data_IF_245539731304
#
_entry.id   IF_245539731304
#
_cell.length_a   1.000
_cell.length_b   1.000
_cell.length_c   1.000
_cell.angle_alpha   90.00
_cell.angle_beta   90.00
_cell.angle_gamma   90.00
#
_symmetry.space_group_name_H-M   'P 1'
#
loop_
_entity.id
_entity.type
_entity.pdbx_description
1 polymer ?
#
# COMPACT_ATOMS: atom_id res chain seq x y z
N UNK A 1 -8.96 -5.77 12.50
CA UNK A 1 -8.82 -4.04 12.92
C UNK A 1 -9.61 -3.29 13.13
N UNK A 2 -10.24 -2.01 14.52
CA UNK A 2 -11.39 -1.35 14.51
C UNK A 2 -10.41 -0.44 14.29
N UNK A 3 -11.51 1.11 13.99
CA UNK A 3 -10.83 2.46 13.76
C UNK A 3 -9.86 3.29 14.49
N UNK A 4 -9.80 2.77 15.66
CA UNK A 4 -8.80 3.26 15.87
C UNK A 4 -7.46 2.74 15.84
N UNK A 5 -7.64 1.24 16.00
CA UNK A 5 -6.18 0.16 15.94
C UNK A 5 -5.62 1.11 14.47
N UNK A 6 -6.70 0.85 13.46
CA UNK A 6 -6.30 1.71 11.86
C UNK A 6 -5.46 2.66 12.34
N UNK A 7 -6.28 3.83 12.70
CA UNK A 7 -5.30 5.32 13.60
C UNK A 7 -4.41 4.79 13.61
N UNK A 8 -4.05 3.91 14.78
CA UNK A 8 -2.59 3.99 15.64
C UNK A 8 -1.59 3.35 14.68
N UNK A 9 -2.01 2.26 13.72
CA UNK A 9 -1.00 1.72 12.65
C UNK A 9 -0.59 2.96 11.77
N UNK A 10 -1.52 3.46 11.27
CA UNK A 10 -1.31 4.57 10.28
C UNK A 10 -0.37 6.05 10.77
N UNK A 11 -0.35 6.14 12.33
CA UNK A 11 0.63 6.75 13.04
C UNK A 11 2.08 6.38 13.08
N UNK A 12 2.28 4.75 13.42
CA UNK A 12 2.88 3.99 13.52
C UNK A 12 3.68 4.13 12.60
N UNK A 13 3.04 3.67 11.13
CA UNK A 13 4.31 4.04 9.94
C UNK A 13 4.59 5.48 9.53
N UNK A 14 3.70 6.58 9.73
CA UNK A 14 4.61 8.07 9.66
C UNK A 14 5.60 7.96 10.62
N UNK A 15 5.63 7.36 12.17
CA UNK A 15 6.55 7.70 13.27
C UNK A 15 7.78 6.78 12.19
N UNK A 16 7.60 5.78 11.75
CA UNK A 16 8.88 4.84 11.40
C UNK A 16 9.56 5.69 10.22
N UNK A 17 8.55 6.16 9.14
CA UNK A 17 9.59 7.20 7.98
C UNK A 17 10.12 8.44 8.86
N UNK A 18 9.65 9.03 9.57
CA UNK A 18 10.17 10.06 10.62
C UNK A 18 11.63 9.61 11.12
N UNK A 19 11.69 8.22 11.64
CA UNK A 19 12.76 7.65 12.15
C UNK A 19 13.44 6.95 11.19
N UNK A 20 13.67 6.69 9.83
CA UNK A 20 14.08 6.78 9.12
C UNK A 20 15.04 7.92 8.63
N UNK A 21 14.10 9.05 7.66
CA UNK A 21 14.84 10.17 8.28
C UNK A 21 15.87 10.60 9.03
N UNK A 22 15.37 10.46 10.04
CA UNK A 22 16.29 10.87 11.41
C UNK A 22 17.60 9.69 11.11
N UNK A 23 17.47 8.62 10.75
CA UNK A 23 18.64 8.18 10.46
C UNK A 23 19.43 7.83 9.30
N UNK A 24 19.21 9.16 8.42
CA UNK A 24 19.72 9.67 7.05
C UNK A 24 19.50 8.82 6.28
N UNK A 25 17.99 8.03 6.10
CA UNK A 25 17.90 7.22 4.59
C UNK A 25 17.19 8.44 3.59
N UNK A 26 17.25 8.54 2.37
CA UNK A 26 16.92 9.19 1.69
C UNK A 26 15.76 9.04 1.12
N UNK A 27 14.97 8.17 2.17
CA UNK A 27 13.41 7.76 1.29
C UNK A 27 12.99 6.34 1.89
N UNK A 28 11.26 6.42 1.80
CA UNK A 28 11.18 4.92 2.46
C UNK A 28 10.43 4.28 1.30
N UNK A 29 10.49 2.93 1.50
CA UNK A 29 9.80 1.86 0.42
C UNK A 29 8.20 1.33 1.04
N UNK A 30 6.72 1.76 0.82
CA UNK A 30 5.88 1.38 1.64
C UNK A 30 5.59 -0.14 0.59
N UNK A 31 5.53 -1.30 1.42
CA UNK A 31 5.38 -2.55 1.64
C UNK A 31 3.32 -2.90 1.26
N UNK A 32 3.16 -2.43 -0.39
CA UNK A 32 1.71 -2.49 -0.24
C UNK A 32 1.35 -4.04 -1.41
N UNK A 33 2.74 -5.20 -1.23
CA UNK A 33 2.10 -6.60 -2.01
C UNK A 33 2.16 -7.63 -1.35
N UNK A 34 2.22 -8.67 -1.61
CA UNK A 34 1.99 -9.81 -1.13
C UNK A 34 1.38 -10.63 -0.05
N UNK A 35 -0.29 -9.90 0.16
CA UNK A 35 -0.75 -9.87 1.35
C UNK A 35 -0.51 -9.66 2.48
N UNK A 36 0.63 -8.95 2.90
CA UNK A 36 0.97 -8.19 3.94
C UNK A 36 -0.20 -7.30 4.19
N UNK A 37 -0.16 -6.47 5.24
CA UNK A 37 -0.99 -5.59 5.94
C UNK A 37 -1.24 -4.42 4.95
N UNK A 38 -1.10 -3.70 4.10
CA UNK A 38 -1.12 -2.68 3.43
C UNK A 38 -1.40 -3.35 2.07
N UNK A 39 -1.31 -4.39 1.54
CA UNK A 39 -1.95 -5.51 0.53
C UNK A 39 -2.89 -5.76 0.69
N UNK A 40 -3.47 -6.04 2.46
CA UNK A 40 -4.69 -6.79 3.12
C UNK A 40 -5.75 -5.64 2.82
N UNK A 41 -5.66 -4.38 2.94
CA UNK A 41 -6.63 -3.57 2.85
C UNK A 41 -6.89 -2.98 1.28
N UNK A 42 -6.29 -2.97 0.43
CA UNK A 42 -6.23 -3.08 -0.96
C UNK A 42 -6.83 -4.34 -1.57
N UNK A 43 -6.68 -5.77 -1.02
CA UNK A 43 -6.91 -6.56 -2.31
C UNK A 43 -8.49 -6.59 -1.65
N UNK A 44 -9.54 -7.09 -2.70
CA UNK A 44 -11.00 -7.37 -2.40
C UNK A 44 -11.12 -8.59 -1.99
N UNK A 45 -10.04 -9.47 -2.01
CA UNK A 45 -10.55 -10.97 -1.36
C UNK A 45 -10.32 -11.03 0.01
N UNK A 46 -9.27 -9.77 0.96
CA UNK A 46 -8.71 -10.32 2.18
C UNK A 46 -9.75 -9.16 2.84
N UNK A 47 -10.01 -7.98 1.89
CA UNK A 47 -10.63 -6.85 2.72
C UNK A 47 -12.38 -6.81 2.07
N UNK A 48 -13.07 -7.20 3.06
CA UNK A 48 -14.65 -7.53 3.02
C UNK A 48 -15.21 -6.51 3.80
N UNK A 49 -14.80 -5.54 4.25
CA UNK A 49 -15.51 -4.30 5.28
C UNK A 49 -16.79 -3.39 4.49
N UNK A 50 -17.36 -3.23 4.83
CA UNK A 50 -18.18 -2.19 4.31
C UNK A 50 -18.53 -1.14 5.22
N UNK A 51 -17.26 -0.70 5.54
CA UNK A 51 -16.45 1.03 6.47
C UNK A 51 -15.86 1.46 5.21
N UNK A 52 -15.71 2.63 5.64
CA UNK A 52 -14.54 3.60 5.03
C UNK A 52 -13.19 3.56 4.22
N UNK A 53 -13.54 2.30 5.11
CA UNK A 53 -11.82 0.98 4.39
C UNK A 53 -12.25 0.22 3.83
N UNK A 54 -13.10 -0.29 3.60
CA UNK A 54 -13.61 -1.30 2.70
C UNK A 54 -14.67 -0.86 1.26
N UNK A 55 -14.74 -1.82 0.39
CA UNK A 55 -15.62 -1.42 -0.73
C UNK A 55 -15.17 -1.36 -1.85
N UNK A 56 -15.26 0.46 -2.15
CA UNK A 56 -14.46 0.78 -3.38
C UNK A 56 -12.79 0.61 -3.15
N UNK A 57 -12.29 1.17 -4.79
CA UNK A 57 -10.67 1.05 -4.76
C UNK A 57 -10.27 2.39 -3.91
N UNK A 58 -11.33 2.95 -3.63
CA UNK A 58 -10.62 4.30 -2.98
C UNK A 58 -10.57 4.38 -1.72
N UNK A 59 -11.65 3.58 -1.14
CA UNK A 59 -12.20 2.90 0.50
C UNK A 59 -10.92 1.97 0.56
N UNK A 60 -10.62 1.02 0.16
CA UNK A 60 -9.23 0.11 -0.07
C UNK A 60 -8.14 0.98 0.30
N UNK A 61 -7.76 1.54 -0.76
CA UNK A 61 -6.77 2.26 -0.52
C UNK A 61 -6.19 3.11 0.51
N UNK A 62 -7.35 3.62 1.17
CA UNK A 62 -7.36 4.91 2.01
C UNK A 62 -6.33 4.57 3.03
N UNK A 63 -6.31 3.93 3.82
CA UNK A 63 -4.88 3.33 5.41
C UNK A 63 -3.69 4.12 4.31
N UNK A 64 -3.08 3.48 2.76
CA UNK A 64 -2.17 3.35 2.39
C UNK A 64 -2.17 5.09 1.66
N UNK A 65 -2.86 5.61 1.69
CA UNK A 65 -3.08 7.36 1.34
C UNK A 65 -2.91 8.35 1.98
N UNK A 66 -3.38 7.55 3.76
CA UNK A 66 -3.46 8.34 4.85
C UNK A 66 -1.85 8.63 5.06
N UNK A 67 -1.31 7.51 5.35
CA UNK A 67 0.57 7.37 5.53
C UNK A 67 1.18 7.46 4.38
N UNK A 68 0.79 7.83 3.36
CA UNK A 68 1.28 8.81 2.12
C UNK A 68 1.61 10.09 2.72
N UNK A 69 -0.19 10.50 2.79
CA UNK A 69 -0.01 11.78 3.13
C UNK A 69 0.92 12.39 4.19
N UNK A 70 0.42 11.78 5.22
CA UNK A 70 1.61 11.61 6.24
C UNK A 70 3.01 11.71 6.55
N UNK A 71 3.51 10.61 5.53
CA UNK A 71 4.93 10.84 5.19
C UNK A 71 5.28 12.23 4.11
N UNK A 72 4.41 12.13 3.79
CA UNK A 72 4.73 13.40 2.87
C UNK A 72 4.82 14.88 3.49
N UNK A 73 3.56 14.84 4.37
CA UNK A 73 3.91 16.00 5.25
C UNK A 73 4.99 16.25 6.32
N UNK A 74 5.77 15.32 6.81
CA UNK A 74 6.41 14.82 7.47
C UNK A 74 8.06 15.92 6.80
N UNK A 75 7.81 14.51 5.85
CA UNK A 75 9.31 14.52 5.13
C UNK A 75 9.67 15.77 3.91
N UNK A 76 8.74 16.75 3.65
CA UNK A 76 8.93 17.51 2.34
C UNK A 76 9.51 16.59 1.00
N UNK A 77 10.25 17.31 -0.04
CA UNK A 77 9.97 17.35 -1.03
C UNK A 77 11.72 16.37 -1.28
N UNK A 78 13.00 16.39 -0.02
CA UNK A 78 13.91 16.18 -0.14
C UNK A 78 13.79 14.80 0.43
N UNK A 79 12.50 13.46 0.36
CA UNK A 79 13.06 12.58 1.10
C UNK A 79 11.65 11.59 -0.10
N UNK A 80 12.19 10.29 -0.47
CA UNK A 80 11.39 9.75 -1.34
C UNK A 80 10.50 9.12 -0.77
N UNK A 81 9.45 8.46 -1.10
CA UNK A 81 8.36 8.15 -0.65
C UNK A 81 7.71 6.99 -2.05
N UNK A 82 7.98 5.75 -2.02
CA UNK A 82 7.90 4.77 -3.19
C UNK A 82 6.88 3.56 -2.46
N UNK A 83 6.59 3.27 -3.37
CA UNK A 83 5.44 1.68 -3.30
C UNK A 83 5.99 0.36 -3.41
N UNK A 84 5.50 -0.96 -3.15
CA UNK A 84 5.67 -1.97 -3.64
C UNK A 84 4.49 -2.11 -4.14
N UNK A 85 4.35 -2.52 -5.11
CA UNK A 85 2.63 -2.69 -5.59
C UNK A 85 2.08 -3.85 -6.35
N UNK A 86 1.33 -5.08 -5.61
CA UNK A 86 1.01 -5.90 -6.62
C UNK A 86 0.04 -5.76 -7.91
N UNK A 87 0.57 -5.91 -8.72
CA UNK A 87 0.01 -5.81 -10.65
C UNK A 87 -0.94 -6.89 -10.81
N UNK A 88 -1.05 -8.19 -9.64
CA UNK A 88 -1.82 -8.58 -9.62
C UNK A 88 -1.66 -9.49 -8.11
N UNK A 89 -3.06 -10.08 -7.29
CA UNK A 89 -2.94 -10.92 -6.25
C UNK A 89 -2.82 -12.46 -6.53
N UNK A 90 -3.06 -12.43 -8.15
CA UNK A 90 -3.19 -14.09 -8.39
C UNK A 90 -3.90 -14.92 -7.96
N UNK A 91 -4.88 -14.46 -7.10
CA UNK A 91 -6.28 -15.43 -6.69
C UNK A 91 -7.81 -14.93 -7.32
N UNK A 92 -7.93 -15.73 -7.30
CA UNK A 92 -9.71 -15.39 -7.52
C UNK A 92 -10.43 -14.70 -7.24
N UNK A 93 -11.21 -13.42 -7.15
CA UNK A 93 -11.77 -12.41 -6.28
C UNK A 93 -10.55 -11.11 -5.47
N UNK A 94 -9.30 -11.48 -5.88
CA UNK A 94 -8.22 -10.68 -5.41
C UNK A 94 -7.94 -9.52 -6.59
N UNK A 95 -7.17 -8.61 -6.17
CA UNK A 95 -6.21 -7.63 -6.87
C UNK A 95 -6.09 -7.77 -8.22
N UNK A 96 -7.05 -7.05 -9.22
CA UNK A 96 -6.41 -7.75 -10.66
C UNK A 96 -5.96 -6.06 -11.52
N UNK A 97 -5.33 -6.56 -12.21
CA UNK A 97 -4.39 -5.42 -13.30
C UNK A 97 -4.62 -4.34 -13.53
N UNK A 98 -5.93 -4.00 -13.58
CA UNK A 98 -6.85 -2.96 -13.75
C UNK A 98 -7.15 -2.02 -12.74
N UNK A 99 -7.42 -2.61 -11.64
CA UNK A 99 -7.41 -1.87 -10.37
C UNK A 99 -5.80 -1.42 -10.21
N UNK A 100 -5.20 -2.56 -9.94
CA UNK A 100 -3.33 -1.73 -9.55
C UNK A 100 -3.14 -0.74 -10.05
N UNK A 101 -3.09 -0.49 -11.43
CA UNK A 101 -3.18 0.61 -12.49
C UNK A 101 -4.07 2.12 -11.91
N UNK A 102 -5.45 1.94 -11.59
CA UNK A 102 -6.06 2.77 -10.56
C UNK A 102 -5.68 3.13 -9.75
N UNK A 103 -5.02 2.18 -9.05
CA UNK A 103 -4.23 2.39 -7.62
C UNK A 103 -3.23 3.27 -7.24
N UNK A 104 -1.88 2.71 -8.63
CA UNK A 104 -1.12 3.44 -9.02
C UNK A 104 -1.44 5.13 -9.11
N UNK A 105 -2.26 5.09 -10.06
CA UNK A 105 -2.86 6.23 -10.83
C UNK A 105 -3.10 7.60 -9.32
N UNK A 106 -3.91 6.63 -8.74
CA UNK A 106 -4.28 7.17 -7.41
C UNK A 106 -3.21 7.44 -6.58
N UNK A 107 -2.12 6.99 -6.08
CA UNK A 107 -1.02 7.46 -5.15
C UNK A 107 -0.27 8.10 -5.94
N UNK A 108 0.38 8.29 -7.27
CA UNK A 108 0.69 8.95 -8.19
C UNK A 108 0.48 10.74 -7.97
N UNK A 109 -0.89 10.62 -7.99
CA UNK A 109 -1.69 12.09 -7.72
C UNK A 109 -1.95 12.37 -6.48
N UNK A 110 -1.58 11.70 -5.41
CA UNK A 110 -1.30 12.24 -3.98
C UNK A 110 0.21 12.59 -3.74
N UNK A 111 1.54 12.52 -4.78
CA UNK A 111 2.65 12.63 -4.30
C UNK A 111 3.31 11.29 -4.11
N UNK A 112 3.37 9.76 -4.08
CA UNK A 112 4.16 8.81 -4.53
C UNK A 112 4.68 9.11 -5.80
N UNK A 113 6.36 8.42 -5.22
CA UNK A 113 7.66 9.37 -5.96
C UNK A 113 7.81 8.21 -7.02
N UNK A 114 7.48 7.25 -6.76
CA UNK A 114 7.71 5.99 -7.21
C UNK A 114 7.14 4.37 -7.11
N UNK A 115 7.10 3.81 -8.35
CA UNK A 115 5.97 1.90 -8.15
C UNK A 115 7.37 1.03 -8.21
N UNK A 116 7.76 -0.03 -7.25
CA UNK A 116 8.32 -0.95 -7.49
C UNK A 116 7.08 -2.14 -7.53
N UNK A 117 7.01 -2.53 -8.80
CA UNK A 117 5.66 -3.83 -9.27
C UNK A 117 6.01 -4.91 -8.96
N UNK A 118 5.52 -5.74 -8.17
CA UNK A 118 5.68 -6.80 -7.68
C UNK A 118 3.95 -8.04 -7.93
N UNK A 119 3.75 -9.02 -7.58
CA UNK A 119 2.63 -9.71 -7.69
C UNK A 119 2.53 -11.18 -6.89
N UNK A 120 1.50 -11.57 -6.50
CA UNK A 120 0.91 -12.63 -5.67
C UNK A 120 0.64 -12.35 -4.17
N UNK A 121 0.44 -13.25 -3.60
CA UNK A 121 0.20 -13.17 -2.02
C UNK A 121 0.27 -15.07 -1.91
N UNK A 122 0.99 -15.26 -0.55
CA UNK A 122 1.45 -16.39 -0.32
C UNK A 122 0.06 -17.73 -0.91
N UNK A 123 -1.06 -17.35 -0.11
CA UNK A 123 -2.20 -17.72 -0.85
C UNK A 123 -2.33 -18.69 -1.98
N UNK A 124 -1.77 -17.46 -2.99
CA UNK A 124 -2.14 -18.02 -4.16
C UNK A 124 -1.77 -19.13 -5.12
N UNK A 125 -0.54 -19.77 -3.84
CA UNK A 125 0.48 -21.10 -4.42
C UNK A 125 1.18 -20.99 -5.23
N UNK A 126 1.06 -19.16 -5.71
CA UNK A 126 2.29 -19.23 -6.62
C UNK A 126 3.26 -18.24 -6.55
N UNK A 127 4.22 -18.70 -5.26
CA UNK A 127 5.46 -17.80 -5.11
C UNK A 127 6.40 -17.77 -6.15
N UNK A 128 6.31 -16.26 -6.91
CA UNK A 128 7.70 -15.91 -7.43
C UNK A 128 8.14 -16.76 -8.98
N UNK A 129 6.98 -17.70 -9.54
CA UNK A 129 7.12 -18.25 -10.62
C UNK A 129 6.59 -17.15 -11.79
N UNK A 130 7.46 -15.86 -12.14
CA UNK A 130 6.90 -15.30 -13.66
C UNK A 130 7.16 -17.12 -14.72
N UNK A 131 6.18 -17.55 -15.71
CA UNK A 131 6.50 -18.04 -16.13
C UNK A 131 6.74 -17.52 -18.03
N UNK A 132 7.17 -16.55 -18.00
CA UNK A 132 7.37 -15.98 -19.11
C UNK A 132 5.93 -15.60 -19.99
#
# INVERSE_FOLDING_TARGET
>A
MTYEEIKTTIDEFVQAGRRAKQAGFDGVQLHVAHGYLLNSFISPYTNRREDEYGGSLLNRGRVVREILSGLKSLAGSDFAVIAKLNASDFIPGGLGIEESIEMARLLEAEGLDGIEVSGGMSEAGQGSVWQG
#
